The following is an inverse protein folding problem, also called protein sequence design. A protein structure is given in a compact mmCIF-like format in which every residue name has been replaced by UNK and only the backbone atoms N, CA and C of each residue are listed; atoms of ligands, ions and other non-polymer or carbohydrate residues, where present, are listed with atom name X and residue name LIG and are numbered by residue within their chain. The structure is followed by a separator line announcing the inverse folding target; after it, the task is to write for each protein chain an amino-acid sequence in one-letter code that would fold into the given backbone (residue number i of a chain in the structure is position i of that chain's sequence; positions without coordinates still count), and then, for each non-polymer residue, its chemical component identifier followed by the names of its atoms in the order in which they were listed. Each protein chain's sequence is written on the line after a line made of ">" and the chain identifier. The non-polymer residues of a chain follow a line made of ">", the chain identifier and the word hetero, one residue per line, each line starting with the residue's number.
data_IF_042459230030
#
_entry.id   IF_042459230030
#
_cell.length_a   1.000
_cell.length_b   1.000
_cell.length_c   1.000
_cell.angle_alpha   90.00
_cell.angle_beta   90.00
_cell.angle_gamma   90.00
#
_symmetry.space_group_name_H-M   'P 1'
#
loop_
_entity.id
_entity.type
_entity.pdbx_description
1 polymer ?
#
# COMPACT_ATOMS: atom_id res chain seq x y z
N UNK A 1 -3.80 -8.63 -5.74
CA UNK A 1 -4.72 -8.71 -4.43
C UNK A 1 -3.95 -7.92 -3.29
N UNK A 2 -5.09 -7.17 -2.45
CA UNK A 2 -4.51 -7.16 -0.94
C UNK A 2 -4.19 -8.69 -0.37
N UNK A 3 -3.42 -8.83 0.74
CA UNK A 3 -3.33 -9.95 1.80
C UNK A 3 -4.21 -9.78 3.04
N UNK A 4 -4.89 -10.55 3.47
CA UNK A 4 -6.30 -10.40 4.32
C UNK A 4 -5.27 -9.95 5.67
N UNK A 5 -4.75 -8.77 5.51
CA UNK A 5 -4.28 -7.76 6.36
C UNK A 5 -5.38 -7.17 7.09
N UNK A 6 -4.84 -6.89 8.67
CA UNK A 6 -6.17 -5.91 9.43
C UNK A 6 -6.31 -4.59 8.96
N UNK A 7 -7.14 -3.95 9.36
CA UNK A 7 -7.78 -2.91 9.28
C UNK A 7 -6.51 -1.73 8.97
N UNK A 8 -5.49 -1.74 10.00
CA UNK A 8 -4.18 -0.86 9.72
C UNK A 8 -3.18 -0.89 8.89
N UNK A 9 -2.97 -2.48 8.63
CA UNK A 9 -2.03 -2.50 7.26
C UNK A 9 -3.19 -1.61 6.12
N UNK A 10 -4.03 -2.05 6.01
CA UNK A 10 -4.79 -1.21 4.91
C UNK A 10 -4.88 0.12 4.85
N UNK A 11 -5.57 1.03 5.91
CA UNK A 11 -4.86 2.46 5.99
C UNK A 11 -3.40 2.69 6.07
N UNK A 12 -2.09 2.41 6.63
CA UNK A 12 -0.95 2.37 6.50
C UNK A 12 -0.53 2.39 4.68
N UNK A 13 -0.80 1.58 4.25
CA UNK A 13 -1.62 1.88 2.54
C UNK A 13 -1.81 2.78 1.62
N UNK A 14 -3.14 2.75 2.50
CA UNK A 14 -4.01 3.75 1.87
C UNK A 14 -3.36 5.19 2.12
N UNK A 15 -2.48 6.01 3.20
CA UNK A 15 -1.54 7.09 3.99
C UNK A 15 -0.54 7.04 2.41
N UNK A 16 -0.61 6.03 2.50
CA UNK A 16 0.76 5.92 1.52
C UNK A 16 0.09 6.46 -0.27
N UNK A 17 -0.71 5.90 -0.78
CA UNK A 17 -0.93 6.43 -1.70
C UNK A 17 -1.83 7.79 -1.77
N UNK A 18 -2.38 8.16 -0.71
CA UNK A 18 -2.90 9.68 -0.59
C UNK A 18 -1.85 10.75 -0.80
N UNK A 19 -0.39 10.02 -0.38
CA UNK A 19 0.76 10.82 -0.30
C UNK A 19 1.49 11.32 -1.62
N UNK A 20 0.77 10.01 -2.58
CA UNK A 20 1.29 10.04 -4.45
C UNK A 20 0.54 10.85 -4.83
N UNK A 21 -0.92 10.51 -4.91
CA UNK A 21 -2.02 12.00 -5.31
C UNK A 21 -2.05 13.14 -5.13
N UNK A 22 -0.81 13.37 -4.03
CA UNK A 22 -0.86 14.81 -2.90
C UNK A 22 -2.26 15.33 -2.35
N UNK A 23 -3.22 14.63 -1.73
CA UNK A 23 -4.28 14.38 -1.14
C UNK A 23 -4.63 15.75 -0.40
N UNK A 24 -4.69 16.84 -0.39
CA UNK A 24 -5.23 18.21 -0.22
C UNK A 24 -5.94 18.73 1.46
N UNK A 25 -6.74 17.31 1.19
CA UNK A 25 -7.80 17.22 2.98
C UNK A 25 -7.30 16.78 4.03
N UNK A 26 -8.15 16.69 5.24
CA UNK A 26 -8.10 16.27 6.35
C UNK A 26 -8.90 14.22 6.03
N UNK A 27 -7.61 13.98 6.62
CA UNK A 27 -8.33 12.54 6.46
C UNK A 27 -8.69 12.08 7.91
N UNK A 28 -9.76 11.82 8.09
CA UNK A 28 -10.39 11.14 9.09
C UNK A 28 -10.29 9.83 8.55
N UNK A 29 -8.60 9.32 9.31
CA UNK A 29 -8.87 8.23 9.98
C UNK A 29 -9.61 7.51 10.99
N UNK A 30 -10.31 7.77 12.11
CA UNK A 30 -11.18 7.38 12.82
C UNK A 30 -12.28 6.68 11.84
N UNK A 31 -12.87 7.43 11.34
CA UNK A 31 -13.97 7.10 10.22
C UNK A 31 -13.79 6.09 9.55
N UNK A 32 -12.83 6.12 8.56
CA UNK A 32 -12.35 5.21 7.67
C UNK A 32 -11.97 4.10 8.52
N UNK A 33 -11.11 4.15 9.92
CA UNK A 33 -11.32 2.88 10.41
C UNK A 33 -12.44 1.73 11.17
N UNK A 34 -13.45 2.48 11.06
CA UNK A 34 -15.01 2.45 11.59
C UNK A 34 -15.74 2.16 10.35
N UNK A 35 -15.30 2.67 9.39
CA UNK A 35 -16.18 2.40 7.91
C UNK A 35 -17.05 3.34 7.82
N UNK A 36 -16.66 4.57 8.08
CA UNK A 36 -17.70 5.52 7.75
C UNK A 36 -17.80 6.26 6.33
N UNK A 37 -18.69 6.32 5.51
CA UNK A 37 -18.84 6.17 4.46
C UNK A 37 -17.96 7.59 4.12
N UNK A 38 -18.54 8.68 5.25
CA UNK A 38 -18.28 10.27 4.88
C UNK A 38 -16.48 10.56 4.32
N UNK A 39 -15.84 9.59 5.39
CA UNK A 39 -14.61 9.24 5.49
C UNK A 39 -13.73 9.07 4.17
N UNK A 40 -14.18 8.14 3.61
CA UNK A 40 -14.00 7.51 2.06
C UNK A 40 -14.68 8.42 0.62
N UNK A 41 -16.00 8.93 1.05
CA UNK A 41 -16.55 9.71 -0.13
C UNK A 41 -15.07 10.89 -0.65
N UNK A 42 -15.09 11.84 0.29
CA UNK A 42 -13.69 13.23 -0.42
C UNK A 42 -12.94 12.35 -1.16
N UNK A 43 -11.95 10.94 -0.53
CA UNK A 43 -10.58 10.49 -1.23
C UNK A 43 -10.94 10.01 -2.61
N UNK A 44 -12.23 9.45 -2.99
CA UNK A 44 -12.63 8.64 -3.98
C UNK A 44 -13.14 9.85 -4.89
N UNK A 45 -13.90 10.83 -4.54
CA UNK A 45 -13.99 12.11 -5.16
C UNK A 45 -12.85 12.58 -6.08
N UNK A 46 -11.61 13.31 -5.04
CA UNK A 46 -10.33 14.06 -5.24
C UNK A 46 -10.02 13.36 -6.48
N UNK A 47 -9.53 11.87 -5.99
CA UNK A 47 -8.78 10.92 -7.18
C UNK A 47 -9.49 10.88 -8.16
N UNK A 48 -11.21 10.80 -8.93
CA UNK A 48 -11.51 11.15 -9.64
C UNK A 48 -11.33 12.44 -10.54
N UNK A 49 -11.83 13.90 -9.77
CA UNK A 49 -11.95 15.01 -10.24
C UNK A 49 -10.92 15.88 -10.41
N UNK A 50 -10.46 15.75 -9.40
CA UNK A 50 -8.83 16.73 -8.97
C UNK A 50 -7.42 16.24 -9.05
N UNK A 51 -7.51 15.04 -9.30
CA UNK A 51 -6.13 14.59 -9.75
C UNK A 51 -5.08 14.16 -10.52
N UNK A 52 -6.36 14.08 -11.77
CA UNK A 52 -6.15 14.50 -13.24
C UNK A 52 -6.73 15.08 -13.95
N UNK A 53 -6.53 16.35 -14.54
CA UNK A 53 -8.04 17.12 -15.16
C UNK A 53 -8.38 16.68 -16.53
N UNK A 54 -7.41 16.03 -16.92
CA UNK A 54 -7.66 15.38 -18.68
C UNK A 54 -8.21 14.15 -18.49
N UNK A 55 -8.61 13.41 -16.71
CA UNK A 55 -9.24 11.95 -17.04
C UNK A 55 -10.65 12.45 -16.60
N UNK A 56 -10.49 13.81 -15.20
CA UNK A 56 -11.84 14.29 -15.27
C UNK A 56 -12.99 15.15 -16.51
N UNK A 57 -12.03 15.78 -17.44
CA UNK A 57 -12.60 15.77 -18.67
C UNK A 57 -13.28 14.71 -19.39
N UNK A 58 -12.64 13.21 -19.52
CA UNK A 58 -12.76 12.26 -20.11
C UNK A 58 -14.82 11.48 -19.47
N UNK A 59 -14.00 12.20 -18.06
CA UNK A 59 -15.52 11.50 -17.74
C UNK A 59 -16.64 12.50 -17.47
N UNK A 60 -16.49 13.86 -17.74
CA UNK A 60 -17.80 14.58 -18.00
C UNK A 60 -17.96 14.50 -19.60
N UNK A 61 -17.41 14.23 -20.80
CA UNK A 61 -17.28 13.93 -22.07
C UNK A 61 -18.18 12.64 -21.96
N UNK A 62 -17.62 11.73 -21.17
CA UNK A 62 -18.66 10.45 -21.34
C UNK A 62 -20.39 10.33 -20.48
N UNK A 63 -20.40 11.44 -19.76
CA UNK A 63 -21.55 12.00 -18.91
C UNK A 63 -21.63 11.15 -17.65
N UNK A 64 -20.20 10.89 -16.96
CA UNK A 64 -20.30 10.52 -16.11
C UNK A 64 -19.26 11.53 -14.35
N UNK A 65 -19.69 13.00 -14.91
CA UNK A 65 -19.53 13.67 -13.98
C UNK A 65 -19.74 13.37 -12.47
N UNK A 66 -19.00 13.71 -11.34
CA UNK A 66 -19.13 13.64 -10.18
C UNK A 66 -19.16 14.63 -9.43
N UNK A 67 -19.47 15.94 -9.51
CA UNK A 67 -19.68 17.19 -9.12
C UNK A 67 -21.14 17.27 -8.84
N UNK A 68 -21.49 17.83 -7.62
CA UNK A 68 -22.87 18.35 -7.15
C UNK A 68 -23.47 16.96 -6.69
N UNK A 69 -23.17 16.05 -6.64
CA UNK A 69 -23.63 14.75 -6.70
C UNK A 69 -24.15 14.41 -5.03
N UNK A 70 -25.58 13.62 -4.52
CA UNK A 70 -25.64 13.29 -3.28
C UNK A 70 -25.27 11.71 -2.96
N UNK A 71 -24.46 11.69 -1.87
CA UNK A 71 -23.77 10.70 -1.79
C UNK A 71 -24.26 9.53 -2.58
N UNK A 72 -25.12 8.93 -2.70
CA UNK A 72 -26.20 7.96 -3.50
C UNK A 72 -25.83 7.57 -4.83
N UNK A 73 -26.03 9.17 -5.66
CA UNK A 73 -25.65 9.29 -7.09
C UNK A 73 -23.98 9.44 -7.27
N UNK A 74 -23.84 9.90 -6.38
CA UNK A 74 -22.03 9.78 -6.80
C UNK A 74 -21.46 8.35 -6.33
N UNK A 75 -22.00 7.51 -5.54
CA UNK A 75 -21.36 5.68 -5.33
C UNK A 75 -22.24 5.43 -6.88
N UNK A 76 -23.45 5.88 -7.55
CA UNK A 76 -23.69 4.99 -8.43
C UNK A 76 -22.75 5.23 -9.59
N UNK A 77 -22.51 6.72 -9.92
CA UNK A 77 -21.55 7.09 -10.74
C UNK A 77 -19.91 6.49 -10.71
N UNK A 78 -19.62 6.72 -9.43
CA UNK A 78 -18.27 5.87 -9.10
C UNK A 78 -18.43 3.95 -9.65
N UNK A 79 -19.43 3.36 -9.40
CA UNK A 79 -19.81 2.13 -9.44
C UNK A 79 -19.81 2.07 -11.03
N UNK A 80 -20.49 2.76 -12.06
CA UNK A 80 -20.68 2.69 -13.30
C UNK A 80 -19.16 3.11 -14.59
N UNK A 81 -17.88 4.15 -13.28
CA UNK A 81 -17.08 4.50 -14.11
C UNK A 81 -15.42 3.08 -13.82
N UNK A 82 -15.73 2.58 -12.97
CA UNK A 82 -15.13 1.23 -12.41
C UNK A 82 -15.17 0.12 -13.19
N UNK A 83 -16.87 0.13 -13.79
CA UNK A 83 -17.10 -1.55 -14.46
C UNK A 83 -16.72 -1.01 -15.86
N UNK A 84 -17.20 0.26 -16.31
CA UNK A 84 -17.34 0.65 -17.29
C UNK A 84 -15.67 1.20 -18.47
N UNK A 85 -15.23 2.10 -17.91
CA UNK A 85 -14.17 2.88 -17.95
C UNK A 85 -12.69 1.56 -17.60
N UNK A 86 -12.94 0.91 -16.58
CA UNK A 86 -11.67 0.44 -15.31
C UNK A 86 -11.86 -1.01 -16.02
N UNK A 87 -13.22 -1.52 -16.21
CA UNK A 87 -13.64 -3.00 -16.03
C UNK A 87 -13.22 -4.06 -14.89
N UNK A 88 -13.40 -2.72 -14.09
CA UNK A 88 -12.65 -3.50 -12.33
C UNK A 88 -14.29 -3.86 -11.80
N UNK A 89 -14.21 -4.80 -11.03
CA UNK A 89 -15.85 -5.40 -10.33
C UNK A 89 -15.44 -5.10 -8.87
N UNK A 90 -16.02 -4.33 -8.22
CA UNK A 90 -15.50 -3.83 -7.10
C UNK A 90 -16.29 -5.04 -5.96
N UNK A 91 -15.42 -5.33 -4.76
CA UNK A 91 -15.63 -6.32 -3.87
C UNK A 91 -17.54 -6.12 -3.16
N UNK A 92 -17.45 -4.66 -3.09
CA UNK A 92 -18.52 -4.44 -2.02
C UNK A 92 -20.04 -4.09 -3.11
N UNK A 93 -20.66 -3.99 -2.53
CA UNK A 93 -22.11 -3.51 -3.25
C UNK A 93 -22.20 -1.62 -2.90
N UNK A 94 -22.78 -1.32 -3.79
CA UNK A 94 -23.15 0.29 -3.37
C UNK A 94 -23.29 0.59 -1.96
N UNK A 95 -24.50 0.16 -1.65
CA UNK A 95 -25.05 -0.04 -0.81
C UNK A 95 -24.02 -0.61 0.69
N UNK A 96 -23.70 -1.51 0.70
CA UNK A 96 -22.35 -1.39 1.61
C UNK A 96 -21.66 -0.75 1.64
N UNK A 97 -21.48 -0.05 0.58
CA UNK A 97 -20.03 1.06 0.40
C UNK A 97 -20.78 2.41 1.29
N UNK A 98 -21.92 2.27 1.49
CA UNK A 98 -22.94 3.92 1.99
C UNK A 98 -23.23 3.19 3.38
N UNK A 99 -22.62 1.87 3.93
CA UNK A 99 -23.79 1.46 4.91
C UNK A 99 -22.22 1.65 6.40
N UNK A 100 -22.55 2.20 7.36
CA UNK A 100 -21.54 1.63 8.48
C UNK A 100 -20.68 0.28 8.23
N UNK A 101 -19.21 0.49 8.77
CA UNK A 101 -18.70 -0.77 8.61
C UNK A 101 -17.93 -1.05 7.70
N UNK A 102 -17.95 -2.52 7.33
CA UNK A 102 -17.26 -3.26 5.67
C UNK A 102 -15.66 -2.30 6.16
N UNK A 103 -15.26 -1.90 6.77
CA UNK A 103 -13.35 -0.55 6.48
C UNK A 103 -12.58 -1.27 5.57
N UNK A 104 -12.31 -2.48 6.04
CA UNK A 104 -11.01 -3.29 5.33
C UNK A 104 -11.48 -3.39 3.83
N UNK A 105 -12.72 -3.99 3.75
CA UNK A 105 -13.39 -3.98 2.31
C UNK A 105 -13.59 -2.44 1.45
N UNK A 106 -13.64 -1.44 2.17
CA UNK A 106 -13.81 -0.01 1.71
C UNK A 106 -12.06 0.26 1.26
N UNK A 107 -11.44 0.03 2.68
CA UNK A 107 -10.05 0.72 2.32
C UNK A 107 -9.07 -0.29 1.10
N UNK A 108 -9.47 -1.44 1.17
CA UNK A 108 -9.01 -2.19 0.04
C UNK A 108 -9.98 -1.83 -1.78
N UNK A 109 -10.67 -1.25 -2.01
CA UNK A 109 -11.64 -0.76 -2.95
C UNK A 109 -10.69 0.57 -3.29
N UNK A 110 -10.93 1.31 -2.31
CA UNK A 110 -10.32 2.67 -2.60
C UNK A 110 -9.12 3.15 -2.45
N UNK A 111 -8.32 1.98 -2.17
CA UNK A 111 -6.79 1.56 -2.70
C UNK A 111 -6.83 1.26 -4.03
N UNK A 112 -7.78 0.51 -4.60
CA UNK A 112 -8.01 0.02 -5.67
C UNK A 112 -7.86 1.38 -7.12
N UNK A 113 -8.91 1.89 -6.39
CA UNK A 113 -9.50 3.47 -7.17
C UNK A 113 -8.37 3.94 -7.25
N UNK A 114 -7.48 4.65 -6.49
CA UNK A 114 -5.68 5.23 -6.44
C UNK A 114 -5.19 4.43 -7.74
N UNK A 115 -5.28 3.39 -7.52
CA UNK A 115 -4.11 2.88 -8.28
C UNK A 115 -4.63 2.79 -9.60
N UNK A 116 -6.01 2.31 -10.04
CA UNK A 116 -6.20 2.60 -11.39
C UNK A 116 -6.03 3.61 -11.70
N UNK A 117 -6.59 5.02 -11.20
CA UNK A 117 -6.32 6.32 -11.69
C UNK A 117 -5.12 6.68 -11.89
N UNK A 118 -3.94 5.88 -10.88
CA UNK A 118 -2.55 6.58 -11.00
C UNK A 118 -2.15 5.44 -12.73
N UNK A 119 -2.60 4.51 -12.89
CA UNK A 119 -2.37 3.79 -14.15
C UNK A 119 -2.57 4.42 -14.96
N UNK A 120 -3.49 5.10 -15.12
CA UNK A 120 -4.44 5.85 -16.36
C UNK A 120 -3.27 7.36 -16.65
N UNK A 121 -3.12 8.08 -15.63
CA UNK A 121 -2.60 8.84 -15.61
C UNK A 121 -1.46 8.82 -16.02
N UNK A 122 -0.40 7.59 -15.57
CA UNK A 122 0.53 7.38 -16.21
C UNK A 122 1.05 7.04 -18.07
N UNK A 123 -0.39 6.05 -18.45
CA UNK A 123 -0.80 6.14 -19.37
C UNK A 123 -0.53 7.07 -20.43
N UNK A 124 -1.80 8.31 -19.96
CA UNK A 124 -1.96 9.22 -20.64
C UNK A 124 -0.87 10.14 -20.70
N UNK A 125 -0.01 10.53 -19.42
CA UNK A 125 1.25 11.54 -19.85
C UNK A 125 2.31 10.73 -20.39
N UNK A 126 2.43 9.47 -20.13
CA UNK A 126 3.35 8.88 -21.03
C UNK A 126 3.29 8.30 -22.54
N UNK A 127 1.74 8.95 -23.01
CA UNK A 127 1.59 8.75 -24.68
C UNK A 127 2.57 10.01 -24.97
N UNK A 128 2.48 10.82 -24.75
CA UNK A 128 3.93 12.36 -25.19
C UNK A 128 5.28 11.59 -25.37
N UNK A 129 5.50 10.23 -24.98
CA UNK A 129 6.90 10.00 -25.41
C UNK A 129 6.47 8.69 -25.49
N UNK A 130 7.00 8.18 -27.04
CA UNK A 130 6.87 6.18 -27.21
C UNK A 130 8.03 5.73 -27.30
N UNK A 131 8.34 4.97 -26.10
CA UNK A 131 9.42 4.27 -25.87
C UNK A 131 9.41 2.92 -24.84
N UNK A 132 9.12 1.85 -25.98
CA UNK A 132 9.65 0.48 -25.14
C UNK A 132 8.92 -0.21 -23.92
N UNK A 133 7.83 -0.72 -23.87
CA UNK A 133 8.11 -2.11 -22.88
C UNK A 133 8.81 -3.08 -23.76
N UNK A 134 9.41 -4.06 -23.16
CA UNK A 134 10.07 -5.06 -23.84
C UNK A 134 9.14 -6.64 -23.62
N UNK A 135 8.69 -6.91 -24.74
CA UNK A 135 8.26 -8.12 -24.94
C UNK A 135 8.85 -9.01 -25.43
N UNK A 136 8.93 -9.60 -23.96
CA UNK A 136 9.73 -11.27 -24.44
C UNK A 136 8.90 -12.52 -24.59
N UNK A 137 8.81 -12.57 -25.79
CA UNK A 137 7.89 -13.53 -26.30
C UNK A 137 9.29 -14.81 -27.56
N UNK A 138 9.26 -15.27 -26.62
CA UNK A 138 10.48 -16.69 -27.16
C UNK A 138 9.72 -17.92 -26.46
N UNK A 139 9.70 -18.75 -27.33
CA UNK A 139 9.53 -19.98 -27.50
C UNK A 139 10.33 -21.00 -27.75
N UNK A 140 11.32 -21.43 -27.31
CA UNK A 140 12.20 -22.68 -27.94
C UNK A 140 12.28 -23.46 -26.71
N UNK A 141 12.12 -25.11 -27.00
CA UNK A 141 11.93 -26.41 -26.35
C UNK A 141 13.35 -26.66 -26.22
N UNK A 142 13.08 -27.69 -24.94
CA UNK A 142 13.41 -29.19 -24.20
C UNK A 142 14.92 -29.18 -23.96
N UNK A 143 15.39 -30.17 -23.10
CA UNK A 143 16.39 -30.85 -23.11
C UNK A 143 17.55 -30.83 -22.04
N UNK A 144 17.45 -31.34 -20.81
CA UNK A 144 18.67 -31.19 -20.15
C UNK A 144 19.65 -31.81 -20.82
N UNK A 145 20.91 -32.53 -20.64
CA UNK A 145 21.47 -33.80 -19.80
C UNK A 145 22.87 -33.49 -19.08
N UNK A 146 22.98 -33.68 -17.74
CA UNK A 146 23.98 -34.31 -16.92
C UNK A 146 25.85 -33.93 -17.26
N UNK A 147 26.21 -34.32 -16.02
CA UNK A 147 27.41 -34.76 -15.56
C UNK A 147 28.57 -33.81 -15.67
N UNK A 148 29.06 -33.04 -14.18
CA UNK A 148 30.51 -33.61 -13.80
C UNK A 148 31.44 -32.83 -14.54
N UNK A 149 32.58 -32.76 -14.04
CA UNK A 149 33.38 -33.26 -13.15
C UNK A 149 34.14 -32.22 -11.91
N UNK A 150 35.03 -33.45 -11.39
CA UNK A 150 35.94 -32.79 -10.10
C UNK A 150 37.29 -32.58 -10.51
N UNK A 151 37.89 -31.94 -10.29
CA UNK A 151 39.31 -32.16 -9.88
C UNK A 151 39.55 -30.96 -8.21
N UNK A 152 40.57 -31.74 -7.49
CA UNK A 152 41.17 -31.13 -6.24
C UNK A 152 42.85 -31.05 -6.78
N UNK A 153 42.80 -29.82 -5.41
CA UNK A 153 44.33 -29.90 -5.16
C UNK A 153 44.84 -29.57 -4.09
N UNK A 154 45.76 -29.93 -2.97
CA UNK A 154 46.26 -29.90 -1.72
C UNK A 154 47.80 -29.63 -1.46
N UNK A 155 48.34 -28.98 -0.63
CA UNK A 155 48.10 -28.01 0.77
C UNK A 155 48.45 -26.84 0.83
N UNK A 156 49.54 -26.23 1.38
CA UNK A 156 50.65 -26.68 2.51
C UNK A 156 50.54 -25.59 3.95
N UNK A 157 49.86 -26.01 4.94
CA UNK A 157 50.56 -25.78 6.18
C UNK A 157 51.23 -24.59 6.71
N UNK A 158 51.22 -23.94 7.43
CA UNK A 158 52.32 -23.67 8.72
C UNK A 158 50.97 -22.48 9.43
N UNK A 159 50.79 -22.83 10.89
CA UNK A 159 51.30 -23.50 11.99
C UNK A 159 51.56 -21.85 13.21
N UNK A 160 51.31 -21.88 14.20
CA UNK A 160 51.61 -21.31 15.58
C UNK A 160 51.47 -19.66 15.42
N UNK A 161 51.34 -19.04 16.56
CA UNK A 161 50.53 -19.93 17.73
C UNK A 161 49.33 -18.75 18.89
N UNK A 162 48.94 -19.49 19.70
CA UNK A 162 48.77 -18.33 21.12
C UNK A 162 49.31 -18.53 21.85
N UNK A 163 49.06 -17.84 23.25
CA UNK A 163 47.94 -18.00 23.40
C UNK A 163 46.90 -16.66 25.20
N UNK A 164 46.67 -16.83 25.95
CA UNK A 164 45.44 -16.24 27.11
C UNK A 164 46.49 -15.92 27.92
N UNK A 165 45.72 -14.67 28.53
CA UNK A 165 45.49 -14.65 30.09
C UNK A 165 44.57 -13.47 30.24
N UNK A 166 43.88 -13.13 31.20
CA UNK A 166 44.13 -14.32 32.93
C UNK A 166 42.86 -13.45 33.38
N UNK A 167 41.91 -14.20 34.29
CA UNK A 167 41.07 -13.63 35.28
C UNK A 167 42.01 -12.84 36.85
N UNK A 168 40.71 -11.72 36.79
CA UNK A 168 40.66 -11.90 38.50
C UNK A 168 38.94 -11.68 38.22
N UNK A 169 38.91 -11.70 40.26
CA UNK A 169 37.67 -11.80 40.56
C UNK A 169 37.07 -10.70 41.50
N UNK A 170 36.35 -10.90 42.19
CA UNK A 170 35.85 -10.82 44.00
C UNK A 170 34.95 -9.39 43.97
N UNK A 171 33.81 -9.51 45.14
CA UNK A 171 32.99 -8.57 45.98
C UNK A 171 31.83 -8.00 45.60
N UNK A 172 30.91 -8.53 46.08
CA UNK A 172 29.80 -7.77 47.06
C UNK A 172 29.06 -6.34 47.61
N UNK A 173 28.47 -5.66 47.48
CA UNK A 173 27.72 -5.20 48.47
C UNK A 173 26.18 -5.26 48.20
N UNK A 174 25.42 -5.83 49.25
CA UNK A 174 24.08 -4.95 49.22
C UNK A 174 24.28 -3.43 50.24
N UNK A 175 23.53 -2.62 50.13
CA UNK A 175 22.51 -1.60 50.67
C UNK A 175 21.18 -0.78 50.05
N UNK A 176 21.01 -0.28 51.40
CA UNK A 176 19.59 0.12 50.92
C UNK A 176 19.18 1.36 51.68
N UNK A 177 18.36 2.58 51.04
CA UNK A 177 17.72 3.94 52.01
C UNK A 177 16.79 4.26 51.16
N UNK A 178 15.94 4.12 50.98
CA UNK A 178 14.70 4.51 52.03
C UNK A 178 15.40 6.21 51.96
N UNK A 179 14.16 7.45 51.64
CA UNK A 179 13.12 7.69 53.04
C UNK A 179 11.82 8.85 51.98
N UNK A 180 10.90 9.11 52.33
CA UNK A 180 10.19 9.68 51.26
C UNK A 180 9.52 11.28 52.25
N UNK A 181 8.77 11.81 51.72
CA UNK A 181 8.35 13.04 51.76
C UNK A 181 6.92 12.80 50.92
N UNK A 182 6.15 12.74 52.09
CA UNK A 182 4.22 13.57 51.91
C UNK A 182 3.95 14.03 52.40
N UNK A 183 3.07 15.15 51.95
CA UNK A 183 2.32 15.98 52.41
C UNK A 183 2.09 16.46 53.93
N UNK A 184 2.33 17.69 54.06
CA UNK A 184 1.23 19.04 54.89
C UNK A 184 0.24 18.99 54.35
N UNK A 185 -0.85 19.13 55.47
CA UNK A 185 -1.94 19.26 55.40
C UNK A 185 -3.14 17.95 56.04
#
# INVERSE_FOLDING_TARGET
>A
MLSTGDVQGGLRKLETLLRVIKFPGHVDYTGLSKGDPSAFLPIVSYSFTSFSPQFSEQLVAAGLELTGKTDLRFTETVYKILRDIFQYKPILTKQQFLQWGFSQRKISVVCDIINLVLMTYVVVNHIENPCTLPTTNSSHKETLPSQLDTYASHMDTHSSDSPEHGITDTTEEEDKADNPHVRST
#
